data_IF_211186289369
#
_entry.id   IF_211186289369
#
_cell.length_a   1.000
_cell.length_b   1.000
_cell.length_c   1.000
_cell.angle_alpha   90.00
_cell.angle_beta   90.00
_cell.angle_gamma   90.00
#
_symmetry.space_group_name_H-M   'P 1'
#
loop_
_entity.id
_entity.type
_entity.pdbx_description
1 polymer ?
#
# COMPACT_ATOMS: atom_id res chain seq x y z
N UNK A 1 -17.10 -18.37 2.22
CA UNK A 1 -17.81 -17.67 3.00
C UNK A 1 -16.37 -16.74 3.95
N UNK A 2 -15.98 -17.70 4.48
CA UNK A 2 -14.75 -17.39 5.61
C UNK A 2 -13.33 -16.17 4.84
N UNK A 3 -13.09 -16.33 3.28
CA UNK A 3 -12.10 -15.91 2.30
C UNK A 3 -12.48 -14.58 2.44
N UNK A 4 -13.86 -13.95 1.93
CA UNK A 4 -14.35 -13.13 1.32
C UNK A 4 -14.59 -12.08 3.11
N UNK A 5 -14.87 -12.21 4.23
CA UNK A 5 -14.75 -11.61 5.06
C UNK A 5 -13.53 -11.26 5.59
N UNK A 6 -12.39 -12.24 5.35
CA UNK A 6 -10.67 -12.10 6.13
C UNK A 6 -10.72 -10.91 4.60
N UNK A 7 -11.04 -10.86 3.41
CA UNK A 7 -10.67 -9.88 2.51
C UNK A 7 -11.19 -8.68 3.29
N UNK A 8 -12.30 -8.49 3.33
CA UNK A 8 -12.65 -6.96 3.60
C UNK A 8 -11.95 -6.80 4.80
N UNK A 9 -11.80 -7.71 5.92
CA UNK A 9 -11.18 -7.43 7.02
C UNK A 9 -9.53 -6.35 6.81
N UNK A 10 -8.80 -7.31 5.64
CA UNK A 10 -7.45 -6.63 5.36
C UNK A 10 -7.81 -5.64 4.66
N UNK A 11 -8.66 -5.37 3.75
CA UNK A 11 -9.27 -3.59 3.56
C UNK A 11 -9.29 -2.94 4.06
N UNK A 12 -9.88 -2.93 5.63
CA UNK A 12 -10.19 -2.18 6.38
C UNK A 12 -8.80 -1.95 7.08
N UNK A 13 -8.42 -3.10 7.54
CA UNK A 13 -6.87 -3.06 8.21
C UNK A 13 -5.71 -2.09 7.22
N UNK A 14 -5.81 -2.46 5.98
CA UNK A 14 -4.94 -1.25 5.55
C UNK A 14 -5.25 -0.26 5.23
N UNK A 15 -6.67 0.11 5.41
CA UNK A 15 -7.44 1.84 5.41
C UNK A 15 -7.04 2.60 5.98
N UNK A 16 -7.02 1.66 8.09
CA UNK A 16 -6.14 2.52 8.39
C UNK A 16 -4.91 3.31 8.60
N UNK A 17 -4.19 3.32 7.91
CA UNK A 17 -2.79 3.84 7.45
C UNK A 17 -3.16 5.30 8.03
N UNK A 18 -3.47 5.64 7.13
CA UNK A 18 -4.41 7.08 7.26
C UNK A 18 -4.96 8.06 8.84
N UNK A 19 -5.41 7.03 9.27
CA UNK A 19 -5.83 6.95 10.70
C UNK A 19 -4.55 6.92 11.55
N UNK A 20 -3.72 5.93 11.95
CA UNK A 20 -3.08 5.75 12.79
C UNK A 20 -1.51 6.97 12.36
N UNK A 21 -1.50 7.17 11.18
CA UNK A 21 -0.75 8.48 11.04
C UNK A 21 -0.71 10.18 11.55
N UNK A 22 -2.07 10.44 11.69
CA UNK A 22 -2.99 11.26 12.20
C UNK A 22 -2.95 11.81 13.24
N UNK A 23 -3.05 10.50 13.99
CA UNK A 23 -3.44 10.32 15.24
C UNK A 23 -2.43 10.48 16.24
N UNK A 24 -0.93 10.08 15.70
CA UNK A 24 0.19 10.65 16.32
C UNK A 24 0.52 11.96 16.61
N UNK A 25 -0.42 13.15 15.84
CA UNK A 25 -0.63 15.03 15.95
C UNK A 25 0.84 15.19 15.67
N UNK A 26 1.47 14.63 14.85
CA UNK A 26 2.57 15.31 14.70
C UNK A 26 3.93 14.97 15.60
N UNK A 27 3.41 14.46 16.87
CA UNK A 27 4.57 14.19 17.86
C UNK A 27 5.83 13.33 17.32
N UNK A 28 5.98 12.10 16.61
CA UNK A 28 6.81 11.33 16.18
C UNK A 28 6.94 12.13 14.69
N UNK A 29 8.06 12.20 14.18
CA UNK A 29 8.23 12.46 12.77
C UNK A 29 7.84 11.65 11.60
N UNK A 30 7.01 11.65 10.92
CA UNK A 30 6.68 10.65 9.87
C UNK A 30 7.81 9.46 8.95
N UNK A 31 9.03 9.75 9.17
CA UNK A 31 10.22 9.24 8.86
C UNK A 31 10.00 7.83 9.46
N UNK A 32 9.64 8.37 10.89
CA UNK A 32 10.84 8.22 12.19
C UNK A 32 9.51 6.79 13.03
N UNK A 33 7.99 7.61 12.26
CA UNK A 33 6.84 6.81 12.70
C UNK A 33 6.77 5.46 11.49
N UNK A 34 6.99 5.84 10.36
CA UNK A 34 7.70 4.66 9.26
C UNK A 34 8.43 3.84 9.87
N UNK A 35 9.44 4.13 10.25
CA UNK A 35 10.84 2.88 10.64
C UNK A 35 10.12 2.47 11.88
N UNK A 36 9.12 2.61 13.23
CA UNK A 36 8.55 1.76 13.85
C UNK A 36 7.74 1.39 13.64
N UNK A 37 6.60 1.24 13.03
CA UNK A 37 5.59 0.35 12.05
C UNK A 37 6.64 -0.40 11.04
N UNK A 38 7.62 -0.41 10.85
CA UNK A 38 7.78 -1.50 9.63
C UNK A 38 8.67 -2.20 10.85
N UNK A 39 9.41 -1.85 12.35
CA UNK A 39 9.50 -2.38 13.47
C UNK A 39 8.28 -3.49 13.63
N UNK A 40 7.35 -2.82 13.92
CA UNK A 40 6.41 -3.83 14.80
C UNK A 40 5.59 -4.76 13.65
N UNK A 41 5.82 -4.10 12.47
CA UNK A 41 4.99 -5.25 11.22
C UNK A 41 5.72 -6.66 10.76
N UNK A 42 6.94 -6.34 11.35
CA UNK A 42 8.50 -6.87 11.16
C UNK A 42 8.06 -7.95 11.98
N UNK A 43 7.98 -8.12 13.15
CA UNK A 43 8.09 -8.24 14.79
C UNK A 43 6.75 -9.44 14.19
N UNK A 44 5.58 -8.49 13.98
CA UNK A 44 4.09 -9.38 13.76
C UNK A 44 4.38 -10.45 13.02
N UNK A 45 4.93 -10.19 11.89
CA UNK A 45 5.21 -11.49 10.55
C UNK A 45 6.05 -12.53 11.16
N UNK A 46 7.26 -12.11 11.36
CA UNK A 46 8.15 -13.02 12.13
C UNK A 46 7.43 -13.89 12.80
N UNK A 47 6.79 -13.69 13.62
CA UNK A 47 5.90 -14.71 14.80
C UNK A 47 4.80 -15.00 14.25
N UNK A 48 3.84 -14.80 13.68
CA UNK A 48 2.67 -15.48 13.17
C UNK A 48 2.87 -15.93 11.88
N UNK A 49 3.86 -15.69 10.86
CA UNK A 49 3.88 -16.72 9.61
C UNK A 49 4.69 -18.43 10.28
N UNK A 50 5.37 -18.22 11.15
CA UNK A 50 5.79 -19.84 11.88
C UNK A 50 4.98 -20.28 12.00
N UNK A 51 3.81 -19.80 13.02
CA UNK A 51 3.17 -20.25 13.49
C UNK A 51 1.49 -20.81 12.72
N UNK A 52 1.47 -20.06 11.65
CA UNK A 52 0.45 -20.01 10.46
C UNK A 52 0.75 -21.04 9.45
N UNK A 53 1.85 -21.38 9.20
CA UNK A 53 2.57 -22.05 8.11
C UNK A 53 3.15 -23.60 8.50
N UNK A 54 3.27 -23.71 10.49
CA UNK A 54 3.66 -24.48 10.61
C UNK A 54 5.08 -25.11 10.65
N UNK A 55 5.45 -24.08 10.03
CA UNK A 55 6.96 -24.42 9.68
C UNK A 55 8.06 -23.29 10.05
N UNK A 56 9.15 -23.62 10.62
CA UNK A 56 10.45 -22.31 11.08
C UNK A 56 10.03 -21.05 9.86
N UNK A 57 11.00 -19.98 10.04
CA UNK A 57 10.82 -19.20 9.19
C UNK A 57 12.00 -19.28 8.51
N UNK A 58 11.82 -19.18 7.37
CA UNK A 58 13.18 -19.54 6.23
C UNK A 58 13.82 -18.59 5.72
N UNK A 59 15.15 -18.56 5.44
CA UNK A 59 15.58 -17.17 4.20
C UNK A 59 14.95 -17.00 3.46
N UNK A 60 15.19 -16.03 2.58
CA UNK A 60 14.33 -15.55 1.77
C UNK A 60 14.60 -16.78 0.67
N UNK A 61 13.63 -17.35 -0.46
CA UNK A 61 14.47 -18.11 -1.02
C UNK A 61 14.43 -17.43 -2.58
N UNK A 62 15.24 -17.39 -3.20
CA UNK A 62 16.43 -16.46 -4.27
C UNK A 62 17.49 -15.58 -3.92
N UNK A 63 17.14 -14.67 -4.69
CA UNK A 63 18.60 -13.70 -4.43
C UNK A 63 18.52 -12.94 -3.34
N UNK A 64 19.29 -12.60 -2.11
CA UNK A 64 19.16 -11.48 -1.17
C UNK A 64 19.16 -9.68 -1.73
N UNK A 65 19.43 -10.14 -3.10
CA UNK A 65 19.52 -8.29 -3.71
C UNK A 65 17.83 -7.78 -4.40
N UNK A 66 17.11 -9.13 -4.38
CA UNK A 66 15.96 -8.88 -5.22
C UNK A 66 15.05 -8.56 -3.72
N UNK A 67 15.21 -9.54 -2.69
CA UNK A 67 14.76 -8.96 -1.57
C UNK A 67 14.67 -7.77 -0.79
N UNK A 68 16.15 -7.22 -0.76
CA UNK A 68 16.44 -5.48 -0.42
C UNK A 68 15.71 -4.62 -1.28
N UNK A 69 15.67 -5.02 -2.77
CA UNK A 69 15.26 -4.31 -3.29
C UNK A 69 13.24 -3.38 -3.36
N UNK A 70 12.98 -5.05 -3.37
CA UNK A 70 11.56 -5.16 -2.89
C UNK A 70 11.51 -4.08 -1.26
N UNK A 71 12.03 -4.62 -0.28
CA UNK A 71 12.25 -3.63 1.20
C UNK A 71 12.75 -2.48 0.89
N UNK A 72 13.18 -1.64 -0.64
CA UNK A 72 14.10 -0.51 -1.22
C UNK A 72 12.46 0.23 -0.97
N UNK A 73 12.00 -0.37 -2.22
CA UNK A 73 10.41 0.46 -2.64
C UNK A 73 9.53 -0.03 -1.71
N UNK A 74 9.31 -0.82 -1.21
CA UNK A 74 8.32 -0.47 0.34
C UNK A 74 8.90 0.32 0.81
N UNK A 75 9.99 0.51 1.47
CA UNK A 75 10.04 1.66 2.24
C UNK A 75 9.89 3.55 1.75
N UNK A 76 10.28 3.48 0.36
CA UNK A 76 9.73 4.46 -0.37
C UNK A 76 8.61 4.55 -0.86
N UNK A 77 7.93 3.80 -1.07
CA UNK A 77 6.43 3.66 -0.89
C UNK A 77 5.98 4.33 0.40
N UNK A 78 6.10 3.30 1.29
CA UNK A 78 5.07 3.68 2.10
C UNK A 78 5.94 5.18 3.26
N UNK A 79 7.36 4.89 2.96
CA UNK A 79 7.94 6.44 3.91
C UNK A 79 6.71 7.40 2.86
N UNK A 80 6.74 8.02 1.81
CA UNK A 80 6.35 8.84 0.83
C UNK A 80 4.60 8.69 1.33
N UNK A 81 4.66 7.60 1.14
CA UNK A 81 2.53 7.92 1.59
C UNK A 81 2.08 8.28 2.82
N UNK A 82 2.65 7.65 3.69
CA UNK A 82 2.63 8.08 5.36
C UNK A 82 3.27 9.98 5.31
N UNK A 83 3.88 9.97 4.71
CA UNK A 83 4.08 11.56 4.24
C UNK A 83 3.18 12.84 3.56
N UNK A 84 2.23 12.14 2.17
CA UNK A 84 1.20 12.65 1.59
C UNK A 84 0.38 12.41 2.94
N UNK A 85 0.01 11.85 3.91
CA UNK A 85 -1.32 11.64 4.86
C UNK A 85 -0.90 12.60 6.35
N UNK A 86 -0.22 13.27 5.74
CA UNK A 86 0.08 14.24 6.90
C UNK A 86 -0.14 15.77 6.29
N UNK A 87 -0.24 15.82 4.90
CA UNK A 87 -0.35 17.49 4.02
C UNK A 87 -1.70 17.60 3.39
N UNK A 88 -2.53 16.29 4.07
CA UNK A 88 -3.64 15.86 2.80
C UNK A 88 -4.57 15.70 3.67
N UNK A 89 -5.73 15.76 3.16
CA UNK A 89 -7.05 14.33 3.53
C UNK A 89 -6.48 13.53 3.12
N UNK A 90 -7.06 12.14 4.18
CA UNK A 90 -6.67 10.84 3.89
C UNK A 90 -7.56 10.33 2.32
N UNK A 91 -8.56 10.97 2.07
CA UNK A 91 -9.50 10.72 0.57
C UNK A 91 -8.23 11.19 -0.23
N UNK A 92 -7.82 12.10 -0.12
CA UNK A 92 -6.75 12.96 -1.10
C UNK A 92 -5.90 12.11 -1.38
N UNK A 93 -4.87 11.90 -0.63
CA UNK A 93 -3.66 10.76 -0.45
C UNK A 93 -4.35 9.59 -1.56
N UNK A 94 -5.15 8.83 -0.93
CA UNK A 94 -5.37 7.57 -1.45
C UNK A 94 -5.85 7.70 -3.13
N UNK A 95 -7.11 8.53 -3.18
CA UNK A 95 -7.80 8.65 -4.42
C UNK A 95 -6.35 8.66 -5.88
N UNK A 96 -5.54 9.67 -4.87
CA UNK A 96 -4.22 10.23 -6.20
C UNK A 96 -3.27 9.03 -5.93
N UNK A 97 -2.99 8.07 -5.29
CA UNK A 97 -2.17 6.76 -4.97
C UNK A 97 -2.67 5.86 -6.05
N UNK A 98 -4.32 5.76 -6.03
CA UNK A 98 -5.06 4.78 -6.91
C UNK A 98 -4.75 4.79 -8.14
N UNK A 99 -3.81 5.84 -8.61
CA UNK A 99 -3.09 5.99 -10.40
C UNK A 99 -2.32 4.87 -10.59
N UNK A 100 -1.70 4.11 -9.46
CA UNK A 100 -1.10 3.60 -9.76
C UNK A 100 -0.93 2.12 -10.45
N UNK A 101 -2.13 1.67 -10.85
CA UNK A 101 -2.49 0.48 -12.47
C UNK A 101 -1.98 1.30 -13.76
N UNK A 102 -2.29 2.68 -14.15
CA UNK A 102 -1.74 3.38 -15.14
C UNK A 102 -0.24 3.10 -14.92
N UNK A 103 0.52 3.47 -14.10
CA UNK A 103 1.81 3.51 -14.18
C UNK A 103 2.25 1.92 -13.95
N UNK A 104 1.59 0.87 -13.81
CA UNK A 104 1.83 -0.28 -13.54
C UNK A 104 1.94 -0.81 -15.04
N UNK A 105 0.32 -0.41 -15.85
CA UNK A 105 0.50 -0.17 -17.19
C UNK A 105 1.87 -0.49 -17.90
N UNK A 106 1.93 1.36 -17.77
CA UNK A 106 3.13 1.84 -18.19
C UNK A 106 4.06 1.50 -18.14
N UNK A 107 4.67 0.61 -16.97
CA UNK A 107 5.73 -0.21 -16.71
C UNK A 107 5.95 -1.70 -17.44
N UNK A 108 4.62 -2.45 -17.71
CA UNK A 108 4.84 -3.34 -17.67
C UNK A 108 4.51 -3.51 -19.68
N UNK A 109 4.11 -2.50 -20.24
CA UNK A 109 4.19 -1.91 -21.43
C UNK A 109 6.24 -1.92 -21.80
N UNK A 110 6.49 -1.42 -21.03
CA UNK A 110 8.08 -0.89 -21.32
C UNK A 110 9.17 -1.81 -20.97
N UNK A 111 8.44 -2.71 -20.01
CA UNK A 111 10.00 -3.83 -19.33
C UNK A 111 9.10 -5.34 -19.53
N UNK A 112 8.22 -5.48 -19.84
CA UNK A 112 7.78 -6.42 -19.81
C UNK A 112 7.07 -7.07 -21.59
N UNK A 113 7.04 -6.03 -22.31
CA UNK A 113 6.66 -6.06 -23.72
C UNK A 113 5.06 -6.45 -23.77
N UNK A 114 4.05 -5.83 -22.62
CA UNK A 114 2.52 -6.42 -22.47
C UNK A 114 2.68 -4.81 -24.26
N UNK A 115 1.12 -5.89 -24.61
CA UNK A 115 0.73 -5.07 -25.71
C UNK A 115 -0.66 -4.26 -25.43
N UNK A 116 -0.18 -3.09 -25.40
CA UNK A 116 -1.47 -2.17 -25.58
C UNK A 116 -3.10 -2.23 -27.05
N UNK A 117 -3.61 -2.37 -25.94
CA UNK A 117 -4.98 -2.46 -26.75
C UNK A 117 -5.52 -1.14 -26.87
N UNK A 118 -6.48 -0.95 -28.22
CA UNK A 118 -7.08 0.20 -28.53
C UNK A 118 -8.22 0.94 -27.41
N UNK A 119 -8.53 0.35 -26.56
CA UNK A 119 -9.11 0.10 -25.29
C UNK A 119 -8.68 0.63 -24.46
N UNK A 120 -7.45 1.05 -24.52
CA UNK A 120 -6.49 1.61 -23.03
C UNK A 120 -6.60 2.89 -22.97
N UNK A 121 -6.56 3.72 -24.82
CA UNK A 121 -6.42 5.31 -25.20
C UNK A 121 -7.72 5.85 -24.31
N UNK A 122 -9.22 5.15 -24.46
CA UNK A 122 -10.06 5.83 -23.40
C UNK A 122 -10.46 5.34 -22.11
N UNK A 123 -9.84 4.62 -21.53
CA UNK A 123 -9.48 4.03 -20.03
C UNK A 123 -8.47 5.21 -19.62
N UNK A 124 -7.27 5.61 -20.17
CA UNK A 124 -6.73 6.47 -19.76
C UNK A 124 -7.16 7.87 -20.19
N UNK A 125 -7.87 8.22 -21.34
CA UNK A 125 -8.28 9.25 -21.35
C UNK A 125 -9.65 10.22 -20.03
N UNK A 126 -10.24 8.88 -19.66
CA UNK A 126 -11.28 8.89 -18.38
C UNK A 126 -10.76 9.30 -16.96
N UNK A 127 -9.51 8.30 -17.23
CA UNK A 127 -8.64 8.43 -15.53
C UNK A 127 -7.66 9.91 -15.96
N UNK A 128 -7.22 10.33 -16.67
CA UNK A 128 -6.76 11.50 -16.99
C UNK A 128 -7.94 12.92 -16.90
N UNK A 129 -9.12 12.71 -17.22
CA UNK A 129 -10.31 13.60 -17.07
C UNK A 129 -10.32 13.54 -15.36
N UNK A 130 -10.47 12.15 -14.76
CA UNK A 130 -10.65 11.88 -13.30
C UNK A 130 -9.46 12.90 -12.16
N UNK A 131 -9.07 12.83 -12.89
CA UNK A 131 -7.37 13.21 -12.24
C UNK A 131 -7.12 14.73 -12.41
N UNK A 132 -7.82 15.55 -13.37
CA UNK A 132 -8.01 16.78 -13.41
C UNK A 132 -9.33 17.71 -12.92
N UNK A 133 -10.34 16.94 -12.95
CA UNK A 133 -11.69 17.36 -12.02
C UNK A 133 -11.54 16.81 -10.35
N UNK A 134 -10.52 15.80 -10.03
CA UNK A 134 -10.04 15.48 -8.75
C UNK A 134 -9.05 17.08 -8.51
N UNK A 135 -8.43 17.83 -8.87
CA UNK A 135 -7.65 19.07 -8.57
C UNK A 135 -6.26 18.55 -7.90
N UNK A 136 -5.60 17.85 -8.23
CA UNK A 136 -4.53 17.67 -7.76
C UNK A 136 -3.34 18.98 -7.55
N UNK A 137 -3.49 20.33 -8.06
CA UNK A 137 -2.82 21.10 -7.66
C UNK A 137 -3.79 21.84 -7.11
N UNK A 138 -4.46 21.96 -6.62
CA UNK A 138 -5.45 22.56 -5.25
C UNK A 138 -4.50 23.08 -4.64
N UNK A 139 -4.79 24.68 -3.98
CA UNK A 139 -3.79 25.38 -2.77
C UNK A 139 -4.31 24.86 -1.69
N UNK A 140 -2.52 24.65 -0.56
CA UNK A 140 -2.35 23.81 0.03
C UNK A 140 -2.37 22.80 0.20
N UNK A 141 -3.26 21.86 -1.30
CA UNK A 141 -2.75 20.41 -1.00
C UNK A 141 -1.92 19.95 -2.15
N UNK A 142 -1.40 20.99 -2.89
CA UNK A 142 -0.78 20.11 -4.03
C UNK A 142 0.76 19.23 -3.98
N UNK A 143 1.29 19.94 -2.87
CA UNK A 143 2.46 18.66 -2.44
C UNK A 143 2.42 17.62 -2.22
N UNK A 144 0.91 17.83 -1.18
CA UNK A 144 0.63 16.05 -0.52
C UNK A 144 -0.09 15.25 -1.98
N UNK A 145 -0.78 15.86 -2.59
CA UNK A 145 -1.35 15.57 -3.84
C UNK A 145 -0.19 15.00 -4.55
N UNK A 146 1.03 15.57 -5.20
CA UNK A 146 1.92 14.93 -6.13
C UNK A 146 2.93 14.19 -5.61
N UNK A 147 2.79 13.79 -4.00
CA UNK A 147 3.60 12.89 -3.03
C UNK A 147 2.49 11.51 -3.50
N UNK A 148 1.44 11.70 -3.71
CA UNK A 148 0.88 10.54 -3.26
C UNK A 148 0.83 10.45 -4.82
N UNK A 149 0.65 10.75 -5.90
CA UNK A 149 0.56 10.31 -7.29
C UNK A 149 2.23 9.39 -7.52
N UNK A 150 3.30 10.02 -7.29
CA UNK A 150 4.57 9.38 -6.85
C UNK A 150 4.54 8.39 -6.04
N UNK A 151 3.86 8.07 -5.40
CA UNK A 151 3.57 6.58 -4.42
C UNK A 151 3.02 6.01 -5.57
N UNK A 152 2.20 6.22 -6.25
CA UNK A 152 1.27 5.42 -7.07
C UNK A 152 2.07 4.52 -7.51
N UNK A 153 3.49 5.08 -8.51
CA UNK A 153 4.41 5.00 -9.35
C UNK A 153 5.30 4.33 -8.99
N UNK A 154 6.16 4.39 -7.80
CA UNK A 154 6.69 3.42 -6.42
C UNK A 154 6.07 2.21 -6.35
N UNK A 155 4.93 1.90 -6.60
CA UNK A 155 4.31 0.79 -6.32
C UNK A 155 4.14 -0.05 -7.22
N UNK A 156 4.14 1.06 -8.51
CA UNK A 156 4.16 0.02 -9.97
C UNK A 156 5.44 -0.19 -9.94
N UNK A 157 6.03 0.16 -9.98
CA UNK A 157 7.63 -0.14 -10.21
C UNK A 157 8.19 -1.04 -9.15
N UNK A 158 7.53 -1.80 -8.17
CA UNK A 158 7.22 -2.36 -7.55
C UNK A 158 6.55 -3.90 -7.73
N UNK A 159 5.62 -3.59 -8.08
CA UNK A 159 4.55 -4.70 -8.61
C UNK A 159 5.32 -5.19 -10.48
N UNK A 160 5.40 -4.32 -11.20
CA UNK A 160 6.43 -4.73 -12.42
C UNK A 160 7.55 -5.64 -11.59
N UNK A 161 8.64 -5.21 -10.91
CA UNK A 161 9.35 -6.02 -10.60
C UNK A 161 9.49 -7.45 -10.29
N UNK A 162 8.32 -7.44 -9.24
CA UNK A 162 8.32 -8.78 -8.48
C UNK A 162 7.72 -9.63 -10.05
N UNK A 163 6.92 -8.89 -11.02
CA UNK A 163 6.27 -9.78 -12.07
C UNK A 163 7.36 -10.11 -12.93
N UNK A 164 8.46 -9.18 -13.24
CA UNK A 164 9.73 -9.46 -13.75
C UNK A 164 10.21 -10.77 -13.69
N UNK A 165 10.63 -10.94 -12.20
CA UNK A 165 11.07 -11.75 -11.90
C UNK A 165 10.45 -12.95 -11.36
N UNK A 166 8.97 -13.09 -11.68
CA UNK A 166 8.28 -14.38 -11.95
C UNK A 166 8.25 -14.43 -10.28
N UNK A 167 8.70 -13.82 -9.74
CA UNK A 167 8.01 -14.31 -8.09
C UNK A 167 6.92 -14.02 -7.65
N UNK A 168 5.97 -14.83 -6.69
CA UNK A 168 5.09 -14.70 -6.02
C UNK A 168 5.70 -14.41 -4.39
N UNK A 169 5.41 -13.29 -3.84
CA UNK A 169 6.05 -12.97 -2.45
C UNK A 169 4.85 -13.54 -1.63
N UNK A 170 5.81 -14.72 -0.93
CA UNK A 170 5.23 -15.52 0.43
C UNK A 170 5.32 -14.69 1.76
N UNK A 171 4.54 -14.79 2.18
CA UNK A 171 4.46 -14.22 3.75
C UNK A 171 6.03 -14.13 4.03
N UNK A 172 6.94 -15.40 3.96
CA UNK A 172 7.87 -15.34 4.49
C UNK A 172 9.01 -13.91 3.72
N UNK A 173 8.58 -14.17 2.39
CA UNK A 173 9.26 -13.46 1.93
C UNK A 173 9.44 -11.85 2.02
N UNK A 174 7.98 -11.54 2.28
CA UNK A 174 7.45 -10.30 2.88
C UNK A 174 8.23 -9.87 4.41
N UNK A 175 8.04 -10.92 5.18
CA UNK A 175 8.46 -10.19 6.36
C UNK A 175 9.71 -10.05 6.16
N UNK A 176 10.92 -10.48 5.69
CA UNK A 176 12.71 -10.22 4.93
C UNK A 176 12.72 -8.93 4.58
N UNK A 177 11.16 -8.71 3.34
CA UNK A 177 11.59 -7.52 2.93
C UNK A 177 11.19 -5.87 3.83
N UNK A 178 9.80 -6.46 5.22
CA UNK A 178 9.56 -5.61 5.95
C UNK A 178 10.70 -5.33 6.81
N UNK A 179 11.53 -6.16 7.09
CA UNK A 179 12.58 -6.05 8.25
C UNK A 179 13.90 -4.77 7.19
N UNK A 180 14.22 -5.39 5.78
CA UNK A 180 15.09 -3.88 5.08
C UNK A 180 14.39 -2.74 5.20
N UNK A 181 12.74 -2.65 4.94
CA UNK A 181 12.40 -1.32 4.80
C UNK A 181 12.93 -0.62 6.16
N UNK A 182 12.58 -1.42 7.24
CA UNK A 182 13.21 -0.71 8.58
C UNK A 182 14.44 -0.54 8.59
N UNK A 183 15.15 -1.48 7.89
CA UNK A 183 16.94 -1.05 8.33
C UNK A 183 17.01 -0.11 7.38
N UNK A 184 16.34 0.30 6.45
CA UNK A 184 16.80 1.06 5.01
C UNK A 184 16.07 2.61 6.36
N UNK A 185 14.97 2.76 6.59
CA UNK A 185 14.61 4.13 7.38
C UNK A 185 14.95 4.07 8.80
N UNK A 186 15.76 3.38 9.21
CA UNK A 186 16.34 3.27 10.15
C UNK A 186 17.04 4.74 11.00
N UNK A 187 18.22 5.21 9.61
CA UNK A 187 18.42 6.50 9.80
C UNK A 187 17.84 7.79 10.26
N UNK A 188 16.04 7.48 9.92
CA UNK A 188 15.67 8.54 10.24
C UNK A 188 15.66 8.94 11.61
N UNK A 189 16.02 7.84 12.60
CA UNK A 189 15.64 8.20 13.82
C UNK A 189 17.23 9.04 14.52
N UNK A 190 17.89 8.95 14.02
CA UNK A 190 19.59 9.79 14.00
C UNK A 190 19.15 11.22 13.36
N UNK A 191 18.80 11.37 11.80
CA UNK A 191 18.33 12.37 11.50
C UNK A 191 17.73 13.30 11.79
N UNK A 192 16.18 12.43 11.40
CA UNK A 192 15.41 13.63 12.23
C UNK A 192 14.59 13.59 13.70
N UNK A 193 15.48 12.70 14.83
CA UNK A 193 15.01 12.55 15.81
C UNK A 193 14.11 11.61 15.89
N UNK A 194 13.73 10.94 17.23
CA UNK A 194 12.71 9.99 17.49
C UNK A 194 11.64 10.88 17.33
N UNK A 195 11.23 12.19 17.66
CA UNK A 195 10.08 12.82 18.61
C UNK A 195 9.85 12.59 20.14
N UNK A 196 8.45 12.65 20.54
CA UNK A 196 8.07 12.90 21.73
C UNK A 196 7.56 11.29 21.58
N UNK A 197 8.36 10.10 21.74
CA UNK A 197 7.78 8.56 21.87
C UNK A 197 7.21 8.03 22.60
N UNK A 198 7.90 8.72 23.72
CA UNK A 198 7.05 9.18 25.35
C UNK A 198 6.14 9.32 25.93
N UNK A 199 5.58 10.21 24.53
CA UNK A 199 4.66 11.13 25.56
C UNK A 199 3.13 10.87 25.09
N UNK A 200 2.13 11.13 25.77
CA UNK A 200 0.63 10.78 26.04
C UNK A 200 0.20 12.43 25.23
N UNK A 201 -1.08 11.65 23.93
CA UNK A 201 -1.82 12.43 23.60
C UNK A 201 -3.11 12.49 24.14
N UNK A 202 -3.50 13.67 24.83
CA UNK A 202 -4.89 13.60 25.52
C UNK A 202 -6.06 13.50 24.44
N UNK A 203 -7.14 12.58 24.81
CA UNK A 203 -8.18 13.21 23.84
C UNK A 203 -9.25 13.06 24.10
N UNK A 204 -9.78 14.26 24.18
CA UNK A 204 -10.69 14.55 24.61
C UNK A 204 -12.32 14.45 24.54
N UNK A 205 -12.75 13.44 23.46
CA UNK A 205 -13.42 12.58 22.99
C UNK A 205 -13.53 11.46 23.75
N UNK A 206 -12.33 10.98 24.13
CA UNK A 206 -12.24 9.36 24.67
C UNK A 206 -11.88 9.66 26.24
N UNK A 207 -12.00 11.10 26.77
CA UNK A 207 -11.74 11.36 28.15
C UNK A 207 -10.50 10.49 28.51
N UNK A 208 -9.24 10.37 27.82
CA UNK A 208 -8.44 9.52 27.75
C UNK A 208 -6.97 9.86 27.77
N UNK A 209 -5.75 9.88 28.52
CA UNK A 209 -4.71 9.75 27.70
C UNK A 209 -4.09 8.80 26.95
N UNK A 210 -3.79 8.56 25.93
CA UNK A 210 -2.81 7.49 25.37
C UNK A 210 -1.36 7.46 25.22
N UNK A 211 -0.44 6.75 24.76
CA UNK A 211 0.81 6.87 24.87
C UNK A 211 0.70 7.16 22.78
N UNK A 212 1.95 7.70 22.47
CA UNK A 212 2.12 8.12 21.29
C UNK A 212 2.64 6.84 20.28
N UNK A 213 3.11 6.41 20.94
CA UNK A 213 4.01 4.80 20.77
C UNK A 213 2.99 3.72 20.64
N UNK A 214 1.80 3.65 21.00
CA UNK A 214 -0.04 3.10 20.49
C UNK A 214 0.07 3.14 19.04
N UNK A 215 0.28 4.32 18.51
CA UNK A 215 -0.58 4.84 17.38
C UNK A 215 0.66 4.04 16.23
N UNK A 216 1.88 4.52 16.57
CA UNK A 216 3.04 3.85 15.96
C UNK A 216 2.78 2.03 15.91
N UNK A 217 2.48 1.40 16.76
CA UNK A 217 2.17 0.29 17.12
C UNK A 217 1.50 -0.30 16.33
N UNK A 218 -0.19 0.53 16.49
CA UNK A 218 -1.25 0.40 15.64
C UNK A 218 -0.78 0.29 14.22
N UNK A 219 -0.27 1.40 13.54
CA UNK A 219 0.05 1.58 12.13
C UNK A 219 1.01 0.29 11.53
N UNK A 220 1.83 -0.32 12.56
CA UNK A 220 2.90 -1.16 12.29
C UNK A 220 1.92 -2.52 12.66
N UNK A 221 1.41 -2.71 13.43
CA UNK A 221 0.61 -4.27 13.59
C UNK A 221 -0.58 -4.62 13.21
N UNK A 222 -1.55 -3.31 13.29
CA UNK A 222 -3.31 -3.29 12.34
C UNK A 222 -2.56 -2.87 10.84
N UNK A 223 -2.35 -1.96 10.55
CA UNK A 223 -2.07 -1.72 9.17
C UNK A 223 -1.79 -2.14 8.55
N UNK A 224 0.04 -2.35 8.48
CA UNK A 224 0.36 -3.40 7.91
C UNK A 224 0.76 -5.02 8.20
N UNK A 225 0.89 -5.32 9.49
CA UNK A 225 1.36 -6.61 9.38
C UNK A 225 0.14 -7.19 9.59
N UNK A 226 -0.75 -6.95 10.10
CA UNK A 226 -2.39 -7.70 9.84
C UNK A 226 -2.70 -7.67 8.43
N UNK A 227 -2.40 -6.41 7.54
CA UNK A 227 -2.66 -6.82 6.30
C UNK A 227 -2.35 -7.55 5.52
N UNK A 228 -0.53 -7.53 5.59
CA UNK A 228 0.06 -8.45 4.76
C UNK A 228 0.35 -9.93 4.83
N UNK A 229 -0.41 -9.94 6.33
CA UNK A 229 -0.51 -11.55 7.01
C UNK A 229 -1.30 -12.00 6.23
N UNK A 230 -2.71 -11.34 6.11
CA UNK A 230 -4.06 -11.75 5.79
C UNK A 230 -3.48 -11.59 4.36
N UNK A 231 -3.22 -10.51 3.39
CA UNK A 231 -2.89 -11.10 2.21
C UNK A 231 -2.64 -12.17 1.42
N UNK A 232 -1.03 -12.43 2.72
CA UNK A 232 -0.64 -13.95 2.62
C UNK A 232 -1.47 -15.17 2.51
N UNK A 233 -2.35 -15.26 2.89
CA UNK A 233 -3.44 -16.10 3.34
C UNK A 233 -4.64 -16.41 2.20
N UNK A 234 -5.34 -15.34 1.83
CA UNK A 234 -6.08 -14.96 0.77
C UNK A 234 -5.65 -15.28 -0.77
N UNK A 235 -4.43 -15.11 -0.83
CA UNK A 235 -3.62 -15.15 -2.19
C UNK A 235 -3.68 -16.39 -2.26
N UNK A 236 -3.55 -16.94 -1.19
CA UNK A 236 -3.49 -19.13 -1.81
C UNK A 236 -4.84 -19.14 -2.16
N UNK A 237 -6.11 -18.77 -2.15
CA UNK A 237 -7.56 -19.15 -2.18
C UNK A 237 -7.81 -18.09 -3.13
N UNK A 238 -7.75 -16.71 -3.68
CA UNK A 238 -8.32 -15.93 -4.65
C UNK A 238 -6.99 -15.64 -5.56
N UNK A 239 -7.50 -15.46 -6.27
CA UNK A 239 -6.42 -14.97 -7.63
C UNK A 239 -6.53 -13.44 -7.70
N UNK A 240 -4.84 -13.19 -7.44
CA UNK A 240 -4.06 -11.60 -6.94
C UNK A 240 -5.17 -10.90 -7.63
N UNK A 241 -5.52 -10.96 -9.09
CA UNK A 241 -6.54 -10.14 -9.91
C UNK A 241 -7.31 -9.60 -9.33
N UNK A 242 -7.95 -10.80 -8.74
CA UNK A 242 -9.67 -10.39 -7.88
C UNK A 242 -9.00 -9.64 -6.51
N UNK A 243 -8.19 -9.98 -6.15
CA UNK A 243 -7.56 -9.03 -5.01
C UNK A 243 -7.66 -7.68 -5.01
N UNK A 244 -6.60 -7.56 -6.21
CA UNK A 244 -6.20 -5.96 -6.64
C UNK A 244 -7.74 -4.92 -7.24
N UNK A 245 -8.55 -5.92 -7.84
CA UNK A 245 -9.84 -5.57 -8.30
C UNK A 245 -10.61 -4.75 -6.86
N UNK A 246 -10.41 -5.62 -6.28
CA UNK A 246 -11.42 -4.98 -4.96
C UNK A 246 -10.66 -4.31 -4.46
N UNK A 247 -9.26 -4.43 -4.23
CA UNK A 247 -8.90 -3.57 -3.01
C UNK A 247 -8.33 -1.73 -4.06
N UNK A 248 -8.44 -1.58 -5.07
CA UNK A 248 -8.63 -0.74 -5.78
C UNK A 248 -9.62 0.26 -5.53
N UNK A 249 -10.83 -0.49 -5.34
CA UNK A 249 -12.40 0.17 -5.29
C UNK A 249 -12.54 0.54 -3.92
N UNK A 250 -12.34 -0.68 -2.78
CA UNK A 250 -12.86 -0.40 -1.71
C UNK A 250 -11.90 0.29 -0.43
N UNK A 251 -10.63 -0.30 -1.24
CA UNK A 251 -9.33 0.75 -0.24
C UNK A 251 -9.94 2.18 0.20
N UNK A 252 -10.19 3.10 -1.02
CA UNK A 252 -10.10 3.82 -0.91
C UNK A 252 -11.59 5.04 -0.41
N UNK A 253 -12.44 4.02 -0.49
CA UNK A 253 -13.90 4.28 -0.01
C UNK A 253 -13.93 3.91 1.79
N UNK A 254 -13.24 2.90 1.83
CA UNK A 254 -12.83 3.12 3.34
C UNK A 254 -12.23 3.63 4.02
N UNK A 255 -10.72 4.22 3.58
CA UNK A 255 -9.55 5.17 3.92
C UNK A 255 -10.99 6.80 3.95
N UNK A 256 -11.31 7.00 3.71
CA UNK A 256 -12.70 8.49 2.98
C UNK A 256 -13.64 8.08 4.10
N UNK A 257 -13.83 6.85 4.51
CA UNK A 257 -14.97 6.83 5.67
C UNK A 257 -14.59 6.88 7.15
N UNK A 258 -13.42 6.06 6.88
CA UNK A 258 -12.29 6.55 8.17
C UNK A 258 -12.07 8.20 8.59
N UNK A 259 -11.30 8.84 7.32
CA UNK A 259 -11.19 9.95 7.70
C UNK A 259 -12.32 11.14 7.72
N UNK A 260 -13.27 10.63 7.74
CA UNK A 260 -14.82 11.24 7.96
C UNK A 260 -15.02 11.10 9.49
N UNK A 261 -15.13 9.62 9.48
CA UNK A 261 -15.65 9.30 10.95
C UNK A 261 -14.77 9.76 12.11
N UNK A 262 -13.61 9.91 11.86
CA UNK A 262 -12.12 10.00 13.05
C UNK A 262 -12.02 11.37 13.12
N UNK A 263 -11.87 11.92 12.08
CA UNK A 263 -11.02 13.45 11.59
C UNK A 263 -12.44 14.52 11.21
N UNK A 264 -13.38 13.88 10.83
CA UNK A 264 -14.51 15.19 10.40
C UNK A 264 -14.39 15.35 8.76
N UNK A 265 -12.94 14.91 8.04
CA UNK A 265 -12.56 14.98 6.81
C UNK A 265 -13.99 14.82 6.09
N UNK A 266 -14.25 15.93 5.32
CA UNK A 266 -15.57 15.96 4.72
C UNK A 266 -14.61 16.09 2.89
N UNK A 267 -14.73 15.24 1.90
CA UNK A 267 -14.15 15.42 0.62
C UNK A 267 -14.62 16.44 -0.15
N UNK A 268 -13.99 17.27 -0.59
CA UNK A 268 -14.55 18.03 -1.67
C UNK A 268 -15.12 17.21 -2.60
N UNK A 269 -16.79 17.65 -3.34
CA UNK A 269 -17.42 17.52 -4.33
C UNK A 269 -16.67 16.90 -5.67
N UNK A 270 -15.54 17.68 -6.51
CA UNK A 270 -14.62 17.58 -7.10
C UNK A 270 -13.83 16.01 -7.03
N UNK A 271 -13.39 15.87 -5.94
CA UNK A 271 -12.76 14.89 -5.15
C UNK A 271 -13.44 13.63 -5.61
N UNK A 272 -14.71 13.63 -5.16
CA UNK A 272 -15.83 12.43 -5.20
C UNK A 272 -16.05 11.91 -6.95
N UNK A 273 -16.19 13.06 -7.32
CA UNK A 273 -16.40 12.89 -8.81
C UNK A 273 -15.23 12.36 -9.80
N UNK A 274 -14.07 13.30 -9.84
CA UNK A 274 -12.65 12.77 -9.91
C UNK A 274 -12.32 11.47 -9.37
N UNK A 275 -11.93 10.99 -8.22
CA UNK A 275 -12.03 10.09 -7.99
C UNK A 275 -12.73 8.66 -8.39
N UNK A 276 -13.65 8.72 -8.06
CA UNK A 276 -14.81 7.86 -8.89
C UNK A 276 -14.53 7.30 -10.21
N UNK A 277 -14.47 8.43 -11.12
CA UNK A 277 -14.08 8.40 -12.25
C UNK A 277 -12.58 7.82 -12.57
N UNK A 278 -11.56 8.22 -11.55
CA UNK A 278 -10.07 7.64 -11.52
C UNK A 278 -10.52 5.68 -11.62
N UNK A 279 -10.75 5.84 -10.09
CA UNK A 279 -10.81 4.30 -9.84
C UNK A 279 -12.21 3.64 -11.06
N UNK A 280 -12.74 3.92 -11.38
CA UNK A 280 -13.61 3.30 -12.00
C UNK A 280 -12.81 2.69 -13.70
N UNK A 281 -11.81 4.06 -13.98
CA UNK A 281 -11.24 3.57 -15.17
C UNK A 281 -9.91 2.92 -14.51
N UNK A 282 -8.95 2.62 -13.27
CA UNK A 282 -7.95 1.66 -12.69
C UNK A 282 -8.94 0.64 -12.75
N UNK A 283 -10.25 0.81 -12.28
CA UNK A 283 -10.61 -1.10 -12.14
C UNK A 283 -11.04 -1.69 -13.65
N UNK A 284 -11.40 -0.83 -14.39
CA UNK A 284 -11.37 -1.18 -15.80
C UNK A 284 -10.13 -1.68 -16.60
N UNK A 285 -9.41 -1.28 -16.02
CA UNK A 285 -7.65 -1.38 -17.05
C UNK A 285 -7.32 -2.51 -16.35
N UNK A 286 -7.37 -2.74 -15.06
CA UNK A 286 -6.82 -4.07 -14.31
C UNK A 286 -7.64 -5.04 -14.54
N UNK A 287 -8.81 -5.24 -14.63
CA UNK A 287 -9.81 -5.91 -15.45
C UNK A 287 -9.53 -6.71 -16.71
N UNK A 288 -8.99 -5.91 -17.73
CA UNK A 288 -9.15 -5.99 -19.15
C UNK A 288 -7.52 -6.51 -18.96
N UNK A 289 -6.87 -6.15 -18.58
CA UNK A 289 -5.15 -6.74 -18.51
C UNK A 289 -4.99 -7.99 -18.21
N UNK A 290 -5.94 -8.38 -17.24
CA UNK A 290 -6.04 -9.93 -17.07
C UNK A 290 -6.80 -10.80 -17.57
N UNK A 291 -7.92 -10.06 -18.31
CA UNK A 291 -8.78 -10.97 -19.61
C UNK A 291 -8.07 -11.23 -20.71
N UNK A 292 -7.04 -10.68 -20.87
CA UNK A 292 -6.10 -10.66 -21.67
C UNK A 292 -4.94 -12.02 -22.20
N UNK A 293 -4.71 -12.47 -20.99
CA UNK A 293 -4.30 -13.73 -20.44
C UNK A 293 -4.88 -14.63 -20.47
N UNK A 294 -5.80 -15.78 -20.62
CA UNK A 294 -6.29 -16.74 -20.45
C UNK A 294 -5.68 -18.21 -19.88
N UNK A 295 -4.34 -17.87 -20.51
CA UNK A 295 -3.22 -19.07 -20.66
C UNK A 295 -1.74 -18.90 -19.62
N UNK A 296 -2.35 -17.77 -18.81
CA UNK A 296 -0.71 -17.95 -17.87
C UNK A 296 -1.38 -18.31 -16.65
N UNK A 297 -0.89 -19.71 -16.50
CA UNK A 297 -1.11 -20.18 -15.03
C UNK A 297 -0.95 -19.88 -13.74
N UNK A 298 -1.27 -19.06 -13.02
CA UNK A 298 -0.49 -18.93 -11.59
C UNK A 298 1.02 -19.12 -11.24
N UNK A 299 1.25 -20.28 -12.20
CA UNK A 299 2.49 -21.59 -11.52
C UNK A 299 2.96 -21.96 -12.56
N UNK A 300 3.69 -20.87 -13.47
CA UNK A 300 4.93 -21.62 -14.17
C UNK A 300 5.92 -21.47 -13.67
N UNK A 301 6.62 -22.12 -12.27
CA UNK A 301 7.81 -22.33 -12.00
C UNK A 301 8.41 -23.00 -12.81
N UNK A 302 9.54 -22.44 -13.97
CA UNK A 302 10.06 -22.99 -14.72
C UNK A 302 11.88 -23.18 -13.94
N UNK A 303 11.23 -24.83 -13.75
CA UNK A 303 12.22 -25.61 -13.52
C UNK A 303 12.60 -25.78 -15.34
N UNK A 304 13.34 -25.30 -15.30
CA UNK A 304 14.26 -25.90 -16.84
C UNK A 304 14.66 -24.67 -17.96
N UNK A 305 16.36 -24.48 -16.77
CA UNK A 305 17.46 -24.06 -17.77
C UNK A 305 18.45 -24.63 -16.90
N UNK A 306 18.31 -26.15 -16.77
CA UNK A 306 19.81 -26.84 -16.61
C UNK A 306 20.30 -26.81 -17.91
N UNK A 307 21.70 -26.14 -18.72
CA UNK A 307 22.61 -26.30 -19.10
C UNK A 307 23.94 -25.59 -19.27
#
# INVERSE_FOLDING_TARGET
>A
MKTWVLLVLITMSEATIGVFVKLTDGRIPVQTLTFYAFLFATAFLMLAMPWANKQPLKLPRGNWKDTFLIGALIAGQSGFFNYAMTLVPIANAVIFWSVAPFFTFILSWLFLGEKAKKSYILIFAIALIGIVIAKPLQDGYMLGNMVALGVGAIYAAMITYIRHEGKTETGNDIAWSLLFAALIMSPSVFVVGTGDITGMIRYESLGMSLPVMLWAAGLGLISMGLAYFGISIVLKSINANIYSLIDIIISPAVATMWGFLIFNEVPALSMLYGGAMLLGAGAWLTRDMFRGDPDRPAHVCHSQRAH
#
